data_IF_088451649563
#
_entry.id   IF_088451649563
#
_cell.length_a   1.000
_cell.length_b   1.000
_cell.length_c   1.000
_cell.angle_alpha   90.00
_cell.angle_beta   90.00
_cell.angle_gamma   90.00
#
_symmetry.space_group_name_H-M   'P 1'
#
loop_
_entity.id
_entity.type
_entity.pdbx_description
1 polymer ?
#
# COMPACT_ATOMS: atom_id res chain seq x y z
N UNK A 1 -26.54 35.67 -55.01
CA UNK A 1 -25.39 34.53 -54.55
C UNK A 1 -26.29 34.99 -52.53
N UNK A 2 -26.70 34.73 -52.30
CA UNK A 2 -27.06 34.39 -50.73
C UNK A 2 -27.17 33.09 -50.28
N UNK A 3 -26.62 32.86 -49.73
CA UNK A 3 -26.59 31.55 -48.49
C UNK A 3 -25.69 31.67 -47.10
N UNK A 4 -26.51 32.45 -46.30
CA UNK A 4 -25.95 32.59 -44.96
C UNK A 4 -26.93 32.21 -44.10
N UNK A 5 -26.80 31.17 -42.79
CA UNK A 5 -27.05 30.67 -41.47
C UNK A 5 -27.89 29.49 -41.78
N UNK A 6 -27.91 28.86 -40.70
CA UNK A 6 -27.40 28.39 -39.04
C UNK A 6 -27.94 26.81 -38.77
N UNK A 7 -27.32 26.39 -37.90
CA UNK A 7 -27.87 25.34 -36.82
C UNK A 7 -26.66 24.32 -36.87
N UNK A 8 -26.02 24.24 -35.85
CA UNK A 8 -26.15 23.82 -34.11
C UNK A 8 -26.96 22.64 -33.92
N UNK A 9 -26.05 21.83 -33.05
CA UNK A 9 -25.84 20.71 -32.04
C UNK A 9 -27.11 19.67 -32.49
N UNK A 10 -26.08 18.75 -32.27
CA UNK A 10 -26.63 17.60 -31.57
C UNK A 10 -25.80 16.41 -31.56
N UNK A 11 -24.45 16.31 -30.69
CA UNK A 11 -24.04 14.87 -30.17
C UNK A 11 -23.34 15.07 -28.90
N UNK A 12 -24.24 15.47 -27.78
CA UNK A 12 -23.68 15.51 -26.58
C UNK A 12 -24.86 14.35 -25.56
N UNK A 13 -24.73 13.47 -26.02
CA UNK A 13 -25.06 11.89 -25.08
C UNK A 13 -24.21 11.08 -24.94
N UNK A 14 -22.89 10.77 -24.76
CA UNK A 14 -21.90 9.84 -23.86
C UNK A 14 -21.92 10.02 -22.44
N UNK A 15 -23.20 9.41 -21.81
CA UNK A 15 -23.38 9.52 -20.44
C UNK A 15 -22.20 8.34 -20.13
N UNK A 16 -21.03 8.83 -19.91
CA UNK A 16 -19.99 7.76 -19.99
C UNK A 16 -20.85 7.30 -18.40
N UNK A 17 -21.03 6.05 -17.83
CA UNK A 17 -21.08 5.56 -16.85
C UNK A 17 -19.68 5.24 -16.44
N UNK A 18 -18.80 5.65 -16.18
CA UNK A 18 -17.21 5.53 -15.46
C UNK A 18 -18.07 4.15 -14.21
N UNK A 19 -17.69 3.35 -14.44
CA UNK A 19 -18.00 2.05 -13.84
C UNK A 19 -16.69 2.19 -12.74
N UNK A 20 -17.55 1.78 -11.60
CA UNK A 20 -16.68 2.30 -9.92
C UNK A 20 -15.52 1.31 -9.43
N UNK A 21 -15.11 0.67 -10.74
CA UNK A 21 -14.39 -0.30 -10.96
C UNK A 21 -12.22 0.45 -11.02
N UNK A 22 -12.41 1.31 -11.14
CA UNK A 22 -11.24 2.29 -11.45
C UNK A 22 -10.82 2.84 -10.15
N UNK A 23 -12.19 2.96 -9.31
CA UNK A 23 -11.33 3.41 -7.51
C UNK A 23 -10.44 2.30 -6.68
N UNK A 24 -11.23 0.72 -6.85
CA UNK A 24 -10.35 -0.11 -6.20
C UNK A 24 -9.88 -0.73 -7.04
N UNK A 25 -9.38 -0.50 -7.77
CA UNK A 25 -7.84 -0.88 -8.74
C UNK A 25 -6.20 -0.30 -8.25
N UNK A 26 -6.51 1.05 -7.85
CA UNK A 26 -5.88 2.28 -7.70
C UNK A 26 -5.56 2.15 -5.92
N UNK A 27 -6.50 1.84 -5.28
CA UNK A 27 -6.45 1.39 -3.90
C UNK A 27 -5.58 0.01 -3.60
N UNK A 28 -5.51 -0.60 -4.56
CA UNK A 28 -4.86 -2.08 -4.31
C UNK A 28 -3.69 -1.82 -4.61
N UNK A 29 -3.50 -1.37 -6.19
CA UNK A 29 -2.01 -1.17 -6.15
C UNK A 29 -0.83 -0.30 -5.43
N UNK A 30 -1.28 0.77 -4.80
CA UNK A 30 -0.69 1.43 -3.53
C UNK A 30 -0.46 0.50 -2.40
N UNK A 31 -1.91 0.14 -2.17
CA UNK A 31 -1.75 -1.09 -0.70
C UNK A 31 -0.40 -2.51 -1.35
N UNK A 32 0.06 -2.81 -2.61
CA UNK A 32 0.82 -3.39 -3.23
C UNK A 32 2.29 -3.17 -3.22
N UNK A 33 1.85 -1.29 -3.45
CA UNK A 33 3.37 -1.05 -3.71
C UNK A 33 4.14 -0.38 -1.81
N UNK A 34 3.41 -0.18 -1.35
CA UNK A 34 3.47 0.28 0.51
C UNK A 34 3.94 -1.57 0.69
N UNK A 35 3.47 -2.49 0.68
CA UNK A 35 3.76 -3.95 0.80
C UNK A 35 5.27 -4.06 0.07
N UNK A 36 5.37 -3.44 -0.61
CA UNK A 36 6.56 -3.86 -1.44
C UNK A 36 8.20 -3.03 -0.74
N UNK A 37 7.89 -1.71 -0.69
CA UNK A 37 9.06 -0.74 -0.24
C UNK A 37 9.13 -1.20 1.21
N UNK A 38 7.66 -1.35 2.03
CA UNK A 38 7.94 -2.14 3.14
C UNK A 38 9.00 -3.53 3.55
N UNK A 39 8.94 -4.09 2.81
CA UNK A 39 9.25 -5.51 2.43
C UNK A 39 11.07 -5.36 2.33
N UNK A 40 11.12 -4.28 1.70
CA UNK A 40 12.83 -3.74 0.94
C UNK A 40 13.36 -3.22 2.49
N UNK A 41 12.40 -2.59 2.74
CA UNK A 41 13.37 -1.47 3.75
C UNK A 41 13.45 -2.80 5.29
N UNK A 42 12.50 -3.45 5.78
CA UNK A 42 12.70 -4.60 6.79
C UNK A 42 13.65 -6.11 6.18
N UNK A 43 14.44 -5.97 5.37
CA UNK A 43 14.80 -6.68 4.71
C UNK A 43 16.86 -5.77 4.65
N UNK A 44 16.73 -4.74 4.83
CA UNK A 44 17.52 -3.66 4.79
C UNK A 44 17.94 -3.93 6.45
N UNK A 45 16.72 -3.45 7.30
CA UNK A 45 17.26 -3.65 8.49
C UNK A 45 17.33 -4.63 9.29
N UNK A 46 17.01 -5.72 8.60
CA UNK A 46 17.30 -7.29 9.56
C UNK A 46 18.68 -7.47 8.60
N UNK A 47 19.13 -7.50 7.80
CA UNK A 47 20.74 -7.37 7.32
C UNK A 47 21.42 -7.10 7.97
N UNK A 48 21.38 -5.33 8.59
CA UNK A 48 22.08 -4.44 9.22
C UNK A 48 21.90 -4.68 10.81
N UNK A 49 21.02 -5.24 11.37
CA UNK A 49 20.83 -6.05 12.35
C UNK A 49 21.82 -7.14 12.95
N UNK A 50 23.16 -6.92 13.79
CA UNK A 50 24.20 -8.13 14.12
C UNK A 50 23.74 -9.39 15.21
N UNK A 51 22.00 -9.30 15.87
CA UNK A 51 21.40 -9.95 16.13
C UNK A 51 20.94 -10.78 15.69
N UNK A 52 20.84 -10.79 14.15
CA UNK A 52 20.06 -11.50 12.93
C UNK A 52 20.96 -12.38 12.39
N UNK A 53 22.62 -11.86 12.27
CA UNK A 53 23.49 -12.72 11.72
C UNK A 53 22.89 -14.21 11.56
N UNK A 54 22.49 -15.08 12.67
CA UNK A 54 22.36 -16.14 12.68
C UNK A 54 20.91 -16.71 11.42
N UNK A 55 20.06 -15.73 10.89
CA UNK A 55 19.29 -15.84 10.35
C UNK A 55 19.51 -15.70 8.75
N UNK A 56 18.76 -17.03 8.03
CA UNK A 56 19.31 -16.84 7.06
C UNK A 56 18.97 -16.41 5.58
N UNK A 57 19.05 -15.52 4.64
CA UNK A 57 18.65 -14.92 4.11
C UNK A 57 17.38 -15.30 3.15
N UNK A 58 16.86 -16.54 2.75
CA UNK A 58 15.79 -16.71 2.72
C UNK A 58 14.82 -17.15 4.00
N UNK A 59 15.09 -17.32 5.00
CA UNK A 59 13.97 -16.37 6.23
C UNK A 59 13.91 -15.08 6.57
N UNK A 60 15.03 -14.37 6.46
CA UNK A 60 14.99 -13.06 6.08
C UNK A 60 13.70 -12.67 5.27
N UNK A 61 13.81 -13.08 3.88
CA UNK A 61 12.60 -12.47 3.29
C UNK A 61 11.30 -13.32 3.12
N UNK A 62 11.11 -14.58 3.56
CA UNK A 62 10.07 -14.84 4.05
C UNK A 62 9.44 -14.06 5.26
N UNK A 63 10.13 -13.71 6.63
CA UNK A 63 9.40 -12.86 6.97
C UNK A 63 9.15 -11.79 7.03
N UNK A 64 10.16 -10.84 6.25
CA UNK A 64 9.51 -9.66 6.02
C UNK A 64 8.65 -9.67 4.44
N UNK A 65 8.75 -10.61 3.64
CA UNK A 65 7.26 -11.03 2.83
C UNK A 65 5.92 -10.83 3.48
N UNK A 66 6.05 -11.97 4.59
CA UNK A 66 4.52 -11.81 5.48
C UNK A 66 4.84 -10.47 6.28
N UNK A 67 5.70 -10.36 7.29
CA UNK A 67 5.11 -8.95 7.83
C UNK A 67 4.68 -7.80 6.92
N UNK A 68 5.39 -7.06 6.00
CA UNK A 68 4.90 -6.35 4.86
C UNK A 68 3.51 -6.27 4.16
N UNK A 69 3.54 -7.58 3.95
CA UNK A 69 1.69 -7.87 3.69
C UNK A 69 1.31 -7.75 4.29
N UNK A 70 1.07 -8.06 6.11
CA UNK A 70 0.00 -7.75 6.93
C UNK A 70 0.15 -6.37 7.38
N UNK A 71 1.21 -5.94 7.36
CA UNK A 71 1.02 -4.29 7.70
C UNK A 71 0.41 -3.98 6.57
N UNK A 72 0.53 -3.67 5.22
CA UNK A 72 -0.20 -3.26 3.99
C UNK A 72 -1.82 -3.76 4.03
N UNK A 73 -2.12 -4.92 4.91
CA UNK A 73 -3.76 -5.19 4.38
C UNK A 73 -4.15 -4.47 5.99
N UNK A 74 -3.53 -4.39 6.76
CA UNK A 74 -4.42 -3.52 8.15
C UNK A 74 -4.23 -2.22 8.15
N UNK A 75 -3.18 -1.56 7.27
CA UNK A 75 -2.96 -0.27 7.21
C UNK A 75 -4.43 0.53 6.88
N UNK A 76 -5.04 1.50 7.59
CA UNK A 76 -5.87 2.50 6.90
C UNK A 76 -5.45 3.07 5.97
N UNK A 77 -6.66 3.13 5.14
CA UNK A 77 -6.31 4.23 3.83
C UNK A 77 -5.57 5.99 4.07
N UNK A 78 -6.22 6.55 5.11
CA UNK A 78 -5.88 7.92 5.88
C UNK A 78 -4.34 8.02 5.96
N UNK A 79 -3.78 7.03 6.18
CA UNK A 79 -2.42 6.43 6.58
C UNK A 79 -1.37 5.69 5.70
N UNK A 80 -2.00 5.18 4.70
CA UNK A 80 -1.35 5.08 3.75
C UNK A 80 -1.52 6.06 2.86
N UNK A 81 -2.04 7.13 2.98
CA UNK A 81 -1.80 8.32 2.30
C UNK A 81 -1.01 9.97 2.77
N UNK A 82 -0.89 9.73 4.24
CA UNK A 82 -0.25 10.28 4.99
C UNK A 82 1.55 10.37 5.20
N UNK A 83 2.01 11.52 5.09
CA UNK A 83 3.07 11.75 5.76
C UNK A 83 3.62 11.40 6.87
N UNK A 84 4.48 10.53 7.10
CA UNK A 84 5.25 10.42 8.54
C UNK A 84 5.30 11.20 9.68
N UNK A 85 5.94 12.67 8.50
CA UNK A 85 6.09 13.88 9.27
C UNK A 85 4.36 14.71 9.90
N UNK A 86 3.42 14.26 8.87
CA UNK A 86 1.74 14.64 9.05
C UNK A 86 0.78 13.76 9.89
N UNK A 87 1.47 12.91 10.62
CA UNK A 87 0.76 11.74 11.17
C UNK A 87 -0.06 12.04 12.88
N UNK A 88 -0.59 12.30 12.83
CA UNK A 88 -1.21 12.25 14.51
C UNK A 88 -0.65 11.16 15.20
N UNK A 89 -0.88 11.95 16.91
CA UNK A 89 -0.10 10.67 17.71
C UNK A 89 -0.89 9.30 17.69
N UNK A 90 -2.22 9.71 17.49
CA UNK A 90 -3.21 8.53 17.51
C UNK A 90 -2.80 7.36 16.42
N UNK A 91 -2.77 8.30 14.77
CA UNK A 91 -2.03 7.29 13.72
C UNK A 91 -1.10 6.79 13.85
N UNK A 92 0.22 7.19 15.04
CA UNK A 92 1.33 6.65 15.04
C UNK A 92 1.41 5.59 15.98
N UNK A 93 0.28 5.63 16.94
CA UNK A 93 0.33 4.68 18.12
C UNK A 93 -0.66 3.33 17.24
N UNK A 94 -1.75 3.83 16.56
CA UNK A 94 -1.91 2.48 15.46
C UNK A 94 -1.13 2.02 14.86
N UNK A 95 -0.33 2.59 14.03
CA UNK A 95 0.75 2.35 12.89
C UNK A 95 1.74 1.42 13.68
N UNK A 96 2.51 1.80 14.84
CA UNK A 96 2.88 1.00 15.92
C UNK A 96 2.49 -0.58 16.35
N UNK A 97 0.76 -0.34 16.52
CA UNK A 97 0.26 -1.53 17.16
C UNK A 97 0.13 -2.51 16.08
N UNK A 98 -0.11 -1.76 14.98
CA UNK A 98 0.22 -2.79 13.59
C UNK A 98 1.25 -3.66 13.14
N UNK A 99 2.03 -2.63 13.38
CA UNK A 99 3.65 -3.78 12.94
C UNK A 99 4.10 -4.57 13.89
N UNK A 100 3.79 -4.28 15.46
CA UNK A 100 3.78 -5.15 16.61
C UNK A 100 3.34 -6.36 16.22
N UNK A 101 1.51 -6.15 15.84
CA UNK A 101 0.88 -7.46 15.73
C UNK A 101 1.15 -8.48 14.71
N UNK A 102 1.86 -7.72 13.41
CA UNK A 102 2.27 -8.47 12.21
C UNK A 102 3.69 -8.90 12.81
N UNK A 103 4.39 -8.11 13.32
CA UNK A 103 6.16 -9.18 13.42
C UNK A 103 5.25 -10.10 14.53
N UNK A 104 4.69 -9.94 15.19
CA UNK A 104 4.41 -11.39 16.11
C UNK A 104 3.74 -12.21 15.38
N UNK A 105 2.65 -12.08 14.82
CA UNK A 105 2.06 -13.17 13.59
C UNK A 105 2.80 -14.06 12.57
N UNK A 106 4.26 -13.22 12.18
CA UNK A 106 4.86 -13.93 11.57
C UNK A 106 6.48 -14.11 12.11
N UNK A 107 6.54 -14.14 13.21
CA UNK A 107 7.64 -14.75 14.07
C UNK A 107 7.28 -16.74 13.47
N UNK A 108 6.42 -16.68 13.68
CA UNK A 108 5.80 -17.91 13.96
C UNK A 108 5.80 -18.59 12.45
N UNK A 109 5.61 -17.87 11.32
CA UNK A 109 5.88 -18.48 9.80
C UNK A 109 7.25 -18.63 9.62
N UNK A 110 8.20 -18.42 10.58
CA UNK A 110 9.65 -18.28 9.79
C UNK A 110 10.62 -18.95 10.97
N UNK A 111 9.94 -20.18 11.47
CA UNK A 111 10.45 -20.88 12.45
C UNK A 111 11.09 -22.16 11.45
N UNK A 112 12.67 -22.68 11.50
CA UNK A 112 12.56 -23.73 10.78
C UNK A 112 11.94 -25.32 11.12
#
# INVERSE_FOLDING_TARGET
>A
MKRLATLVLAALACMISVPSFAQGQVAREQRDQFAATTAERCIQTQRADPTQAAQTDAGIRQFCGCYSRRVADAMPDDVLNTSVSAATPEQLATTQSIMRQAAQACRSASQP
#
